data_IF_976855574732
#
_entry.id   IF_976855574732
#
_cell.length_a   1.000
_cell.length_b   1.000
_cell.length_c   1.000
_cell.angle_alpha   90.00
_cell.angle_beta   90.00
_cell.angle_gamma   90.00
#
_symmetry.space_group_name_H-M   'P 1'
#
loop_
_entity.id
_entity.type
_entity.pdbx_description
1 polymer ?
#
# COMPACT_ATOMS: atom_id res chain seq x y z
N UNK A 1 -19.80 -26.40 -11.60
CA UNK A 1 -18.71 -25.91 -11.35
C UNK A 1 -18.14 -25.02 -11.01
N UNK A 2 -16.70 -25.29 -10.09
CA UNK A 2 -16.44 -24.58 -9.06
C UNK A 2 -15.59 -23.51 -9.81
N UNK A 3 -16.06 -22.25 -9.41
CA UNK A 3 -15.36 -21.05 -9.72
C UNK A 3 -14.22 -20.83 -9.31
N UNK A 4 -14.26 -21.32 -8.32
CA UNK A 4 -12.35 -20.79 -7.96
C UNK A 4 -11.38 -21.75 -8.44
N UNK A 5 -11.98 -23.06 -8.56
CA UNK A 5 -11.26 -23.63 -9.56
C UNK A 5 -10.54 -23.27 -10.88
N UNK A 6 -11.80 -22.83 -11.62
CA UNK A 6 -11.54 -22.26 -12.70
C UNK A 6 -10.62 -21.18 -12.68
N UNK A 7 -10.85 -20.44 -11.86
CA UNK A 7 -10.09 -19.06 -11.65
C UNK A 7 -8.56 -19.02 -11.66
N UNK A 8 -8.27 -20.14 -10.83
CA UNK A 8 -6.93 -21.17 -10.41
C UNK A 8 -6.00 -21.44 -11.70
N UNK A 9 -6.99 -22.11 -12.13
CA UNK A 9 -6.27 -23.25 -13.43
C UNK A 9 -6.06 -21.63 -14.52
N UNK A 10 -7.14 -20.94 -14.73
CA UNK A 10 -6.55 -19.96 -15.52
C UNK A 10 -5.01 -19.15 -15.28
N UNK A 11 -5.10 -18.80 -14.01
CA UNK A 11 -4.08 -18.28 -13.69
C UNK A 11 -2.50 -19.26 -13.99
N UNK A 12 -2.72 -20.22 -13.73
CA UNK A 12 -1.78 -21.21 -14.10
C UNK A 12 -1.34 -21.65 -15.16
N UNK A 13 -2.42 -21.63 -16.27
CA UNK A 13 -2.47 -21.45 -18.14
C UNK A 13 -1.49 -20.41 -18.12
N UNK A 14 -1.81 -19.46 -17.51
CA UNK A 14 -1.38 -17.83 -17.92
C UNK A 14 0.30 -17.66 -17.68
N UNK A 15 0.35 -18.16 -16.33
CA UNK A 15 1.96 -18.13 -15.88
C UNK A 15 2.61 -19.38 -16.80
N UNK A 16 2.24 -20.22 -16.55
CA UNK A 16 2.51 -20.92 -17.48
C UNK A 16 3.43 -20.50 -18.91
N UNK A 17 2.15 -20.16 -19.65
CA UNK A 17 2.46 -19.72 -21.14
C UNK A 17 3.15 -18.55 -21.03
N UNK A 18 3.30 -17.38 -20.04
CA UNK A 18 4.79 -16.29 -19.97
C UNK A 18 6.07 -16.79 -19.42
N UNK A 19 6.16 -17.92 -19.19
CA UNK A 19 7.03 -18.61 -18.98
C UNK A 19 7.89 -19.35 -20.29
N UNK A 20 6.93 -19.84 -21.28
CA UNK A 20 7.59 -20.26 -22.47
C UNK A 20 7.24 -21.83 -22.57
N UNK A 21 6.72 -22.53 -20.92
CA UNK A 21 6.38 -23.65 -20.58
C UNK A 21 5.17 -24.68 -21.49
N UNK A 22 5.73 -25.65 -22.34
CA UNK A 22 4.47 -26.69 -22.73
C UNK A 22 3.76 -27.31 -21.41
N UNK A 23 2.55 -27.70 -21.61
CA UNK A 23 2.03 -28.54 -20.76
C UNK A 23 2.58 -29.38 -20.72
N UNK A 24 3.04 -30.76 -21.07
CA UNK A 24 3.93 -31.44 -21.42
C UNK A 24 5.13 -31.21 -20.25
N UNK A 25 5.76 -30.25 -20.51
CA UNK A 25 6.85 -29.91 -20.03
C UNK A 25 6.86 -29.47 -18.59
N UNK A 26 5.66 -29.05 -18.28
CA UNK A 26 5.56 -28.48 -17.08
C UNK A 26 4.45 -29.85 -16.16
N UNK A 27 4.48 -31.07 -16.77
CA UNK A 27 3.91 -31.85 -16.25
C UNK A 27 4.65 -32.91 -15.92
N UNK A 28 6.35 -33.02 -16.97
CA UNK A 28 7.61 -33.55 -16.18
C UNK A 28 7.99 -33.26 -15.22
N UNK A 29 8.36 -31.63 -15.05
CA UNK A 29 8.79 -30.75 -13.86
C UNK A 29 7.89 -31.42 -12.60
N UNK A 30 6.34 -31.33 -12.76
CA UNK A 30 5.54 -31.77 -11.73
C UNK A 30 5.47 -32.91 -11.16
N UNK A 31 6.39 -33.81 -12.14
CA UNK A 31 6.25 -35.55 -11.94
C UNK A 31 4.56 -36.02 -11.67
N UNK A 32 3.83 -35.54 -13.21
CA UNK A 32 2.70 -35.94 -13.69
C UNK A 32 2.07 -36.15 -14.84
N UNK A 33 1.18 -36.46 -15.22
CA UNK A 33 0.66 -36.22 -16.91
C UNK A 33 0.23 -35.29 -17.07
N UNK A 34 0.35 -34.88 -18.41
CA UNK A 34 0.05 -33.74 -19.35
C UNK A 34 -1.20 -33.45 -19.39
N UNK A 35 -2.36 -34.85 -19.31
CA UNK A 35 -3.51 -34.65 -19.16
C UNK A 35 -4.12 -34.43 -17.55
N UNK A 36 -3.30 -34.33 -17.08
CA UNK A 36 -3.87 -33.98 -15.21
C UNK A 36 -3.54 -32.19 -14.93
N UNK A 37 -2.19 -31.93 -16.07
CA UNK A 37 -2.00 -30.44 -16.54
C UNK A 37 -3.36 -29.57 -16.88
N UNK A 38 -3.91 -30.35 -18.47
CA UNK A 38 -5.05 -29.89 -18.69
C UNK A 38 -6.08 -29.46 -18.27
N UNK A 39 -6.65 -30.57 -16.97
CA UNK A 39 -7.84 -30.81 -16.51
C UNK A 39 -7.61 -29.43 -15.14
N UNK A 40 -6.37 -29.54 -14.84
CA UNK A 40 -6.00 -28.14 -13.79
C UNK A 40 -6.71 -26.87 -14.55
N UNK A 41 -5.45 -26.64 -15.45
CA UNK A 41 -6.50 -25.25 -16.30
C UNK A 41 -7.54 -24.98 -16.38
N UNK A 42 -8.15 -26.20 -16.74
CA UNK A 42 -9.93 -26.08 -17.11
C UNK A 42 -10.40 -25.97 -15.75
N UNK A 43 -9.51 -26.47 -14.57
CA UNK A 43 -10.63 -25.93 -13.31
C UNK A 43 -11.14 -26.94 -13.08
N UNK A 44 -11.17 -28.41 -13.84
CA UNK A 44 -11.58 -29.40 -13.64
C UNK A 44 -11.41 -30.79 -12.72
N UNK A 45 -10.01 -30.46 -12.29
CA UNK A 45 -9.21 -31.16 -11.10
C UNK A 45 -9.33 -30.22 -9.59
N UNK A 46 -9.30 -31.06 -8.58
CA UNK A 46 -9.42 -30.77 -7.23
C UNK A 46 -7.32 -30.72 -6.84
N UNK A 47 -6.87 -29.79 -6.28
CA UNK A 47 -5.60 -29.68 -6.48
C UNK A 47 -5.45 -29.65 -4.23
N UNK A 48 -4.28 -31.17 -4.05
CA UNK A 48 -3.74 -30.30 -2.62
C UNK A 48 -2.48 -29.32 -2.48
N UNK A 49 -2.79 -28.88 -1.33
CA UNK A 49 -1.79 -27.98 -0.91
C UNK A 49 -0.36 -27.97 -1.38
N UNK A 50 -0.27 -29.76 -1.25
CA UNK A 50 1.52 -29.97 -2.00
C UNK A 50 1.56 -29.96 -3.27
N UNK A 51 0.61 -30.09 -4.04
CA UNK A 51 0.45 -29.79 -6.01
C UNK A 51 0.31 -28.23 -6.11
N UNK A 52 -0.18 -27.44 -5.32
CA UNK A 52 -0.13 -25.70 -5.57
C UNK A 52 1.28 -25.51 -4.73
N UNK A 53 1.98 -25.99 -4.13
CA UNK A 53 3.56 -25.48 -3.79
C UNK A 53 4.35 -25.82 -4.87
N UNK A 54 4.16 -27.05 -5.20
CA UNK A 54 5.07 -27.33 -6.56
C UNK A 54 5.42 -26.57 -7.83
N UNK A 55 3.53 -26.56 -7.85
CA UNK A 55 3.33 -25.41 -9.11
C UNK A 55 3.84 -24.16 -8.84
N UNK A 56 3.64 -23.72 -7.42
CA UNK A 56 4.24 -22.43 -7.17
C UNK A 56 5.60 -22.48 -7.50
N UNK A 57 6.77 -23.13 -6.61
CA UNK A 57 7.84 -23.63 -6.86
C UNK A 57 8.21 -23.42 -8.22
N UNK A 58 7.66 -24.27 -9.60
CA UNK A 58 8.17 -24.52 -11.22
C UNK A 58 7.57 -23.63 -11.06
N UNK A 59 6.52 -22.64 -11.32
CA UNK A 59 6.59 -21.28 -11.68
C UNK A 59 6.93 -19.98 -10.99
N UNK A 60 7.78 -20.23 -10.33
CA UNK A 60 8.86 -19.23 -9.25
C UNK A 60 7.85 -18.29 -8.83
N UNK A 61 6.69 -17.97 -8.57
CA UNK A 61 5.39 -17.59 -7.90
C UNK A 61 4.54 -18.12 -7.14
N UNK A 62 4.34 -17.32 -6.05
CA UNK A 62 3.67 -17.77 -4.77
C UNK A 62 1.83 -17.11 -5.24
N UNK A 63 1.46 -18.82 -5.23
CA UNK A 63 0.10 -18.81 -5.70
C UNK A 63 -0.66 -18.94 -4.65
N UNK A 64 -0.19 -19.25 -3.67
CA UNK A 64 -1.23 -19.68 -2.50
C UNK A 64 -0.45 -19.00 -1.17
N UNK A 65 -0.57 -17.83 -0.91
CA UNK A 65 0.06 -16.72 0.34
C UNK A 65 -0.91 -17.31 1.72
N UNK A 66 -0.10 -18.34 2.82
CA UNK A 66 -1.38 -18.52 4.06
C UNK A 66 -0.27 -17.40 5.12
N UNK A 67 -1.31 -15.94 4.76
CA UNK A 67 -1.06 -14.77 5.55
C UNK A 67 -1.76 -15.09 6.91
N UNK A 68 -1.08 -15.44 8.17
CA UNK A 68 -1.73 -14.94 9.18
C UNK A 68 -2.51 -13.70 9.53
N UNK A 69 -2.55 -12.56 8.52
CA UNK A 69 -2.93 -11.41 8.46
C UNK A 69 -4.02 -10.61 7.65
N UNK A 70 -4.34 -11.15 6.58
CA UNK A 70 -4.62 -10.30 5.52
C UNK A 70 -6.06 -10.75 5.35
N UNK A 71 -7.11 -9.46 5.61
CA UNK A 71 -8.16 -9.61 5.90
C UNK A 71 -8.63 -9.54 4.12
N UNK A 72 -9.54 -10.13 3.56
CA UNK A 72 -9.46 -9.38 2.24
C UNK A 72 -11.08 -9.11 2.40
N UNK A 73 -11.09 -8.18 2.14
CA UNK A 73 -12.94 -8.02 2.18
C UNK A 73 -13.63 -7.56 1.03
N UNK A 74 -14.87 -8.61 0.84
CA UNK A 74 -15.16 -8.39 -0.38
C UNK A 74 -16.52 -7.41 -0.24
N UNK A 75 -16.62 -6.11 -1.19
CA UNK A 75 -18.29 -5.44 -1.03
C UNK A 75 -19.27 -5.99 -2.13
N UNK A 76 -20.59 -5.90 -1.57
CA UNK A 76 -21.42 -6.34 -1.92
C UNK A 76 -21.93 -5.17 -2.67
N UNK A 77 -22.53 -5.01 -4.58
CA UNK A 77 -23.08 -3.76 -4.45
C UNK A 77 -24.43 -3.40 -4.45
N UNK A 78 -24.96 -2.28 -5.02
CA UNK A 78 -26.50 -2.85 -5.77
C UNK A 78 -27.02 -1.09 -4.57
N UNK A 79 -26.77 -1.37 -3.57
CA UNK A 79 -27.11 0.01 -2.94
C UNK A 79 -26.45 1.51 -2.84
N UNK A 80 -27.29 2.58 -3.26
CA UNK A 80 -27.25 3.93 -2.87
C UNK A 80 -26.57 4.02 -1.74
N UNK A 81 -25.34 4.85 -1.55
CA UNK A 81 -25.33 5.09 -0.11
C UNK A 81 -25.55 6.41 -0.16
N UNK A 82 -25.84 6.96 0.97
CA UNK A 82 -26.52 8.27 1.16
C UNK A 82 -25.76 8.62 3.08
N UNK A 83 -25.47 9.65 3.35
CA UNK A 83 -25.08 10.20 4.54
C UNK A 83 -24.03 11.21 4.67
N UNK A 84 -23.39 11.58 5.64
CA UNK A 84 -21.99 12.31 5.67
C UNK A 84 -20.84 11.83 6.50
N UNK A 85 -19.96 11.47 6.58
CA UNK A 85 -18.90 10.87 7.19
C UNK A 85 -17.66 11.86 7.13
N UNK A 86 -17.73 12.15 8.76
CA UNK A 86 -16.19 12.76 9.35
C UNK A 86 -14.94 12.42 8.91
N UNK A 87 -14.30 12.53 7.76
CA UNK A 87 -12.63 12.17 7.66
C UNK A 87 -11.99 12.70 8.63
N UNK A 88 -10.61 11.59 8.54
CA UNK A 88 -9.85 11.77 9.30
C UNK A 88 -8.74 13.44 8.97
N UNK A 89 -7.88 14.09 9.70
CA UNK A 89 -7.16 15.42 8.93
C UNK A 89 -6.21 14.47 8.14
N UNK A 90 -6.30 15.49 7.27
CA UNK A 90 -5.02 15.09 6.08
C UNK A 90 -3.61 14.85 6.14
N UNK A 91 -2.56 14.32 5.93
CA UNK A 91 -1.63 13.99 6.37
C UNK A 91 -0.59 14.98 5.45
N UNK A 92 -0.95 14.37 4.41
CA UNK A 92 -0.35 15.18 2.98
C UNK A 92 -0.74 16.43 3.16
N UNK A 93 -1.77 17.19 3.36
CA UNK A 93 -2.42 18.43 3.32
C UNK A 93 -1.46 19.34 4.45
N UNK A 94 -1.80 18.43 5.94
CA UNK A 94 -1.03 19.37 6.57
C UNK A 94 0.51 19.62 5.99
N UNK A 95 1.45 18.30 5.77
CA UNK A 95 2.63 18.98 4.93
C UNK A 95 2.72 19.70 4.54
N UNK A 96 2.28 19.98 3.63
CA UNK A 96 2.09 20.67 2.28
C UNK A 96 1.94 22.68 3.07
N UNK A 97 1.18 22.18 3.81
CA UNK A 97 0.50 23.07 4.75
C UNK A 97 1.61 24.10 5.78
N UNK A 98 2.11 23.39 6.43
CA UNK A 98 3.85 23.94 7.20
C UNK A 98 4.73 24.18 5.95
N UNK A 99 5.15 23.87 5.03
CA UNK A 99 6.11 24.29 4.28
C UNK A 99 5.08 25.75 3.69
N UNK A 100 4.06 25.46 3.29
CA UNK A 100 3.44 27.11 2.81
C UNK A 100 3.34 28.57 4.14
N UNK A 101 3.36 27.82 5.17
CA UNK A 101 3.04 28.98 6.01
C UNK A 101 4.20 29.65 5.83
N UNK A 102 5.66 29.30 5.39
CA UNK A 102 6.60 29.86 5.30
C UNK A 102 6.79 31.37 4.41
N UNK A 103 5.93 31.40 3.65
CA UNK A 103 5.03 32.30 2.34
C UNK A 103 4.64 33.34 3.49
N UNK A 104 4.07 32.97 4.36
CA UNK A 104 3.34 34.32 5.29
C UNK A 104 4.29 35.18 5.94
N UNK A 105 4.50 36.32 5.80
CA UNK A 105 5.26 36.98 7.55
C UNK A 105 4.61 37.38 8.73
N UNK A 106 3.23 36.88 8.92
CA UNK A 106 2.94 36.68 9.98
C UNK A 106 2.39 35.59 10.18
N UNK A 107 1.66 35.41 11.79
CA UNK A 107 0.83 34.36 12.39
C UNK A 107 0.00 33.42 11.09
N UNK A 108 0.36 32.49 11.16
CA UNK A 108 -0.30 31.27 10.60
C UNK A 108 -0.88 30.54 11.96
N UNK A 109 -2.33 29.82 11.29
CA UNK A 109 -2.79 29.15 12.42
C UNK A 109 -3.44 27.74 11.45
N UNK A 110 -2.85 26.72 11.55
CA UNK A 110 -3.34 25.73 10.91
C UNK A 110 -4.13 24.70 12.07
N UNK A 111 -5.49 24.90 11.61
CA UNK A 111 -6.62 24.12 12.03
C UNK A 111 -6.55 22.72 12.39
N UNK A 112 -7.00 21.80 13.61
CA UNK A 112 -6.47 20.80 13.77
C UNK A 112 -5.77 19.74 12.75
N UNK A 113 -4.60 20.09 13.15
CA UNK A 113 -3.23 19.66 12.55
C UNK A 113 -3.60 18.19 13.43
N UNK A 114 -2.85 17.13 12.08
CA UNK A 114 -2.59 15.91 12.55
C UNK A 114 -1.77 15.72 13.88
N UNK A 115 -1.45 14.92 14.68
CA UNK A 115 0.20 14.70 15.51
C UNK A 115 0.68 13.68 15.17
N UNK A 116 1.31 13.40 13.82
CA UNK A 116 2.04 12.30 13.61
C UNK A 116 3.43 12.55 13.27
N UNK A 117 4.15 11.30 13.05
CA UNK A 117 5.45 11.81 12.72
C UNK A 117 6.08 12.74 11.80
N UNK A 118 5.79 12.66 10.47
CA UNK A 118 5.79 13.70 9.48
C UNK A 118 5.25 14.81 9.84
N UNK A 119 4.67 15.62 10.50
CA UNK A 119 4.03 16.74 11.32
C UNK A 119 5.20 17.28 12.17
N UNK A 120 5.56 16.36 12.81
CA UNK A 120 6.77 16.37 13.65
C UNK A 120 8.36 16.96 13.56
N UNK A 121 8.59 15.98 12.15
CA UNK A 121 9.68 16.40 11.39
C UNK A 121 9.65 17.18 10.76
N UNK A 122 8.74 18.18 10.17
CA UNK A 122 8.79 19.20 9.44
C UNK A 122 8.87 20.26 10.56
N UNK A 123 7.92 20.20 11.48
CA UNK A 123 8.27 21.15 12.91
C UNK A 123 9.76 21.35 13.00
N UNK A 124 10.77 20.22 13.39
CA UNK A 124 11.71 20.48 13.75
C UNK A 124 12.66 21.12 12.73
N UNK A 125 12.69 20.50 11.32
CA UNK A 125 13.24 21.27 10.28
C UNK A 125 12.92 22.86 10.14
N UNK A 126 11.46 23.21 10.54
CA UNK A 126 11.32 24.52 10.54
C UNK A 126 11.89 25.32 12.06
N UNK A 127 11.83 24.56 12.85
CA UNK A 127 12.32 25.36 14.32
C UNK A 127 14.33 26.04 13.97
N UNK A 128 14.47 24.33 13.53
CA UNK A 128 16.04 24.76 13.56
C UNK A 128 16.63 25.69 12.37
N UNK A 129 15.64 26.29 11.51
CA UNK A 129 15.47 28.09 10.55
C UNK A 129 14.87 28.70 11.34
N UNK A 130 14.53 28.89 12.46
CA UNK A 130 14.48 30.20 13.23
C UNK A 130 12.65 29.99 13.21
N UNK A 131 11.85 29.41 12.04
CA UNK A 131 9.93 29.39 12.77
C UNK A 131 10.25 28.97 14.40
N UNK A 132 8.98 29.92 15.05
CA UNK A 132 8.26 29.14 15.91
C UNK A 132 7.39 28.57 15.76
N UNK A 133 6.63 27.11 16.29
CA UNK A 133 5.40 26.38 16.31
C UNK A 133 5.29 25.90 17.13
N UNK A 134 4.15 26.33 17.70
CA UNK A 134 3.10 25.64 19.03
C UNK A 134 2.00 25.18 19.11
N UNK A 135 2.06 23.98 19.80
CA UNK A 135 0.69 23.59 19.74
C UNK A 135 -0.38 24.61 20.39
N UNK A 136 -1.23 24.36 19.93
CA UNK A 136 -2.57 24.89 21.20
C UNK A 136 -3.80 23.91 20.92
N UNK A 137 -4.03 22.94 21.26
CA UNK A 137 -5.05 21.77 21.23
C UNK A 137 -4.45 21.16 19.79
N UNK A 138 -5.74 21.12 19.24
CA UNK A 138 -5.29 20.46 18.09
C UNK A 138 -4.78 21.53 17.09
N UNK A 139 -4.34 22.56 17.11
CA UNK A 139 -4.46 23.63 16.27
C UNK A 139 -2.54 23.90 16.66
N UNK A 140 -2.00 24.23 15.39
CA UNK A 140 -0.69 24.31 15.19
C UNK A 140 -0.25 26.04 14.80
N UNK A 141 0.42 26.73 15.55
CA UNK A 141 0.31 28.06 15.70
C UNK A 141 1.79 28.12 15.25
N UNK A 142 2.15 28.88 14.22
CA UNK A 142 3.30 28.96 12.82
C UNK A 142 3.94 30.90 13.05
N UNK A 143 5.02 30.82 13.36
CA UNK A 143 5.45 32.39 13.30
C UNK A 143 7.05 31.77 12.74
N UNK A 144 6.99 32.82 11.38
CA UNK A 144 8.39 32.79 11.21
C UNK A 144 9.08 34.43 11.32
N UNK A 145 10.60 33.97 11.63
CA UNK A 145 11.35 34.66 11.77
C UNK A 145 11.29 36.29 10.94
N UNK A 146 11.74 37.35 11.36
CA UNK A 146 11.81 38.38 10.22
C UNK A 146 13.36 38.14 8.99
N UNK A 147 14.06 37.03 9.64
CA UNK A 147 15.34 36.54 8.67
C UNK A 147 15.43 35.20 8.89
N UNK A 148 15.37 34.14 8.06
CA UNK A 148 15.55 32.83 7.75
C UNK A 148 16.64 32.34 7.74
N UNK A 149 17.28 31.34 8.73
CA UNK A 149 18.50 30.91 9.01
C UNK A 149 19.09 29.76 8.07
N UNK A 150 18.70 29.63 7.01
CA UNK A 150 18.97 28.00 5.79
C UNK A 150 20.14 27.59 6.26
N UNK A 151 20.88 28.10 7.00
CA UNK A 151 22.13 27.71 7.33
C UNK A 151 22.35 26.57 8.41
N UNK A 152 21.22 26.59 8.79
CA UNK A 152 20.69 25.97 10.21
C UNK A 152 20.11 25.05 10.27
N UNK A 153 19.39 24.63 9.17
CA UNK A 153 18.81 23.64 8.93
C UNK A 153 18.91 22.23 9.13
N UNK A 154 18.17 21.30 10.03
CA UNK A 154 18.27 19.99 10.34
C UNK A 154 17.86 19.59 9.14
N UNK A 155 18.95 19.09 8.33
CA UNK A 155 18.63 17.48 7.04
C UNK A 155 18.71 16.83 8.11
N UNK A 156 18.65 15.72 9.21
CA UNK A 156 18.65 14.93 9.85
C UNK A 156 17.40 14.51 9.72
N UNK A 157 16.53 15.76 10.70
CA UNK A 157 15.06 15.48 10.73
C UNK A 157 14.27 15.29 9.50
N UNK A 158 14.83 15.72 8.20
CA UNK A 158 14.25 15.42 6.72
C UNK A 158 13.68 14.11 6.02
N UNK A 159 15.02 13.00 7.22
CA UNK A 159 14.97 11.70 6.23
C UNK A 159 14.09 11.01 6.95
#
# INVERSE_FOLDING_TARGET
MNKKLAHIGKLIQKLRAERGITQERFAEKLCTSQSVIARIENGEQNLSTVMLSKISDTLDQDIVSVSDGAINIQIEGGAKLSGTVKTKTSKNGAVGLLCSSLLNKNKTVLKNVPKIEEVYRIIEVLESIGVSAKWNGNDLHIVPPKKISLSKINKESAI
#
